data_IF_546989345034
#
_entry.id   IF_546989345034
#
_cell.length_a   1.000
_cell.length_b   1.000
_cell.length_c   1.000
_cell.angle_alpha   90.00
_cell.angle_beta   90.00
_cell.angle_gamma   90.00
#
_symmetry.space_group_name_H-M   'P 1'
#
loop_
_entity.id
_entity.type
_entity.pdbx_description
1 polymer ?
#
# COMPACT_ATOMS: atom_id res chain seq x y z
N UNK A 1 19.10 10.02 -4.26
CA UNK A 1 17.61 10.80 -4.47
C UNK A 1 16.97 11.18 -6.10
N UNK A 2 17.98 10.11 -6.95
CA UNK A 2 17.69 10.28 -8.24
C UNK A 2 17.01 9.38 -8.01
N UNK A 3 17.42 7.82 -7.84
CA UNK A 3 16.68 6.58 -7.92
C UNK A 3 14.82 6.88 -7.50
N UNK A 4 14.12 7.99 -6.21
CA UNK A 4 13.23 8.12 -5.72
C UNK A 4 12.40 8.49 -7.09
N UNK A 5 13.06 9.85 -7.73
CA UNK A 5 12.52 10.39 -8.91
C UNK A 5 12.16 9.62 -9.87
N UNK A 6 12.81 8.66 -10.22
CA UNK A 6 12.44 7.64 -11.53
C UNK A 6 11.85 6.51 -10.97
N UNK A 7 11.32 5.88 -9.74
CA UNK A 7 10.74 4.91 -9.56
C UNK A 7 11.58 3.75 -9.28
N UNK A 8 12.48 3.76 -9.72
CA UNK A 8 13.51 2.51 -9.95
C UNK A 8 13.44 1.78 -8.66
N UNK A 9 13.02 2.77 -7.28
CA UNK A 9 13.22 1.85 -5.82
C UNK A 9 12.09 0.52 -6.05
N UNK A 10 10.61 0.64 -7.01
CA UNK A 10 10.30 -0.32 -7.21
C UNK A 10 10.43 -1.53 -7.64
N UNK A 11 11.61 -1.71 -8.66
CA UNK A 11 12.25 -2.60 -9.29
C UNK A 11 12.15 -4.02 -9.02
N UNK A 12 12.47 -4.08 -7.63
CA UNK A 12 12.81 -4.87 -6.67
C UNK A 12 12.00 -5.72 -6.13
N UNK A 13 10.69 -4.84 -6.15
CA UNK A 13 9.36 -5.02 -5.78
C UNK A 13 8.75 -5.78 -6.75
N UNK A 14 8.63 -5.48 -8.21
CA UNK A 14 8.10 -6.30 -8.91
C UNK A 14 8.66 -7.30 -9.24
N UNK A 15 10.17 -7.70 -8.84
CA UNK A 15 10.65 -8.69 -8.96
C UNK A 15 9.86 -9.68 -8.67
N UNK A 16 9.79 -9.19 -6.58
CA UNK A 16 9.15 -10.36 -5.87
C UNK A 16 7.44 -10.45 -6.30
N UNK A 17 6.61 -9.84 -6.86
CA UNK A 17 5.14 -10.04 -7.69
C UNK A 17 5.67 -11.03 -8.83
N UNK A 18 6.82 -11.37 -9.61
CA UNK A 18 6.94 -12.04 -10.46
C UNK A 18 7.35 -14.06 -10.21
N UNK A 19 8.31 -13.45 -8.55
CA UNK A 19 8.18 -15.07 -8.32
C UNK A 19 7.56 -15.17 -6.70
N UNK A 20 6.25 -14.32 -6.63
CA UNK A 20 5.00 -14.87 -6.44
C UNK A 20 5.21 -14.60 -4.88
N UNK A 21 6.13 -13.80 -4.05
CA UNK A 21 6.25 -13.27 -2.80
C UNK A 21 5.25 -12.19 -2.84
N UNK A 22 5.04 -11.32 -3.76
CA UNK A 22 4.16 -10.10 -3.44
C UNK A 22 3.07 -10.21 -4.44
N UNK A 23 1.95 -9.73 -4.41
CA UNK A 23 0.51 -9.49 -5.53
C UNK A 23 1.14 -8.14 -6.01
N UNK A 24 0.84 -8.04 -7.50
CA UNK A 24 1.08 -6.02 -7.99
C UNK A 24 -0.51 -5.75 -6.98
N UNK A 25 -1.50 -5.76 -6.56
CA UNK A 25 -2.95 -5.32 -5.70
C UNK A 25 -2.86 -6.32 -4.53
N UNK A 26 -2.50 -5.52 -3.55
CA UNK A 26 -2.45 -6.37 -1.73
C UNK A 26 -2.06 -4.69 -0.82
N UNK A 27 -2.22 -5.62 0.41
CA UNK A 27 -2.07 -4.36 1.66
C UNK A 27 -0.65 -4.25 1.57
N UNK A 28 -0.29 -2.83 1.55
CA UNK A 28 1.30 -2.65 1.56
C UNK A 28 2.30 -2.96 2.80
N UNK A 29 3.37 -3.64 2.53
CA UNK A 29 4.14 -3.91 3.97
C UNK A 29 4.56 -3.08 4.46
N UNK A 30 4.18 -3.57 5.93
CA UNK A 30 4.98 -2.50 7.06
C UNK A 30 6.09 -2.54 7.61
N UNK A 31 6.60 -2.00 8.35
CA UNK A 31 7.74 -2.61 8.75
C UNK A 31 7.56 -2.98 10.28
N UNK A 32 8.49 -3.79 10.56
CA UNK A 32 8.09 -4.75 12.34
C UNK A 32 8.04 -3.74 12.88
N UNK A 33 8.73 -3.01 13.21
CA UNK A 33 8.22 -1.66 14.43
C UNK A 33 6.93 -1.08 14.24
N UNK A 34 6.72 -0.72 13.12
CA UNK A 34 5.18 -0.19 12.62
C UNK A 34 4.12 -0.94 12.96
N UNK A 35 4.20 -2.54 12.63
CA UNK A 35 3.44 -3.63 13.03
C UNK A 35 2.93 -3.98 14.61
N UNK A 36 4.00 -3.85 15.21
CA UNK A 36 3.65 -3.74 16.55
C UNK A 36 2.78 -2.78 17.33
N UNK A 37 2.67 -1.42 17.02
CA UNK A 37 2.11 -0.11 17.41
C UNK A 37 0.75 -0.20 16.76
N UNK A 38 0.75 -0.84 15.53
CA UNK A 38 -0.74 -0.75 14.93
C UNK A 38 -1.18 -1.56 15.35
N UNK A 39 -0.87 -3.04 15.68
CA UNK A 39 -1.58 -4.17 16.09
C UNK A 39 -2.31 -4.15 17.56
N UNK A 40 -1.60 -3.04 18.09
CA UNK A 40 -1.93 -2.83 19.44
C UNK A 40 -2.79 -1.77 19.21
N UNK A 41 -3.02 -0.83 17.87
CA UNK A 41 -3.82 0.36 18.57
C UNK A 41 -5.13 -0.08 17.28
N UNK A 42 -5.36 -0.94 16.68
CA UNK A 42 -6.22 -1.44 15.98
C UNK A 42 -6.16 -2.87 15.49
N UNK A 43 -7.61 -3.23 16.00
CA UNK A 43 -7.85 -4.68 16.25
C UNK A 43 -8.42 -5.37 14.82
N UNK A 44 -7.97 -4.90 13.94
CA UNK A 44 -8.77 -5.00 12.60
C UNK A 44 -7.55 -5.33 11.92
N UNK A 45 -6.17 -5.20 12.41
CA UNK A 45 -4.90 -4.51 11.93
C UNK A 45 -4.05 -6.10 11.28
N UNK A 46 -4.81 -6.94 11.99
CA UNK A 46 -4.02 -8.76 11.61
C UNK A 46 -4.63 -9.16 10.45
N UNK A 47 -6.33 -8.81 9.83
CA UNK A 47 -6.86 -9.13 8.84
C UNK A 47 -6.06 -9.24 7.54
N UNK A 48 -5.17 -8.05 7.23
CA UNK A 48 -4.34 -7.30 6.24
C UNK A 48 -3.32 -8.70 6.28
N UNK A 49 -2.91 -9.54 7.16
CA UNK A 49 -1.78 -10.82 6.93
C UNK A 49 -2.86 -12.24 6.20
N UNK A 50 -3.70 -12.00 5.62
CA UNK A 50 -5.02 -12.65 4.91
C UNK A 50 -4.82 -12.51 3.52
N UNK A 51 -3.71 -11.61 3.13
CA UNK A 51 -3.62 -11.26 1.87
C UNK A 51 -1.96 -11.14 1.31
N UNK A 52 -1.90 -11.64 0.28
CA UNK A 52 -0.29 -11.39 0.31
C UNK A 52 0.08 -9.25 0.00
N UNK A 53 1.24 -9.24 -0.02
CA UNK A 53 1.46 -7.84 0.45
C UNK A 53 1.44 -7.46 -1.33
N UNK A 54 1.05 -6.01 -1.30
CA UNK A 54 0.93 -5.33 -2.55
C UNK A 54 2.05 -4.60 -3.30
N UNK A 55 2.17 -4.68 -4.24
CA UNK A 55 3.20 -3.59 -4.83
C UNK A 55 2.34 -2.37 -4.69
N UNK A 56 1.33 -2.58 -5.32
CA UNK A 56 -0.04 -1.30 -4.74
C UNK A 56 -1.07 -1.78 -3.97
N UNK A 57 -2.26 -0.87 -3.76
CA UNK A 57 -3.21 -1.39 -2.63
C UNK A 57 -4.42 0.08 -2.88
N UNK A 58 -5.93 -0.27 -2.05
CA UNK A 58 -6.66 0.32 -2.18
C UNK A 58 -5.95 1.57 -1.23
N UNK A 59 -5.56 1.83 -0.45
CA UNK A 59 -5.01 2.47 0.15
C UNK A 59 -4.22 3.55 -0.13
N UNK A 60 -3.34 2.87 -0.93
CA UNK A 60 -2.05 3.89 -2.00
C UNK A 60 -3.00 4.89 -3.17
N UNK A 61 -3.87 3.86 -3.48
CA UNK A 61 -5.03 4.41 -4.87
C UNK A 61 -5.91 5.59 -3.89
N UNK A 62 -6.02 5.48 -3.18
CA UNK A 62 -7.12 6.70 -2.08
C UNK A 62 -6.05 7.79 -1.57
N UNK A 63 -4.94 7.69 -2.08
CA UNK A 63 -3.44 8.74 -1.52
C UNK A 63 -3.60 8.43 -0.15
N UNK A 64 -3.60 7.52 0.96
CA UNK A 64 -3.32 7.17 1.84
C UNK A 64 -2.06 6.52 1.82
N UNK A 65 -1.24 7.20 1.85
CA UNK A 65 -0.01 7.38 1.87
C UNK A 65 0.46 7.37 2.63
N UNK A 66 2.14 7.60 3.63
CA UNK A 66 2.71 7.75 4.90
C UNK A 66 2.52 6.76 5.92
N UNK A 67 3.67 6.56 6.58
CA UNK A 67 3.47 5.39 8.04
C UNK A 67 5.21 6.27 8.63
N UNK A 68 5.10 5.33 9.49
CA UNK A 68 6.27 5.48 10.83
C UNK A 68 5.80 6.99 11.88
N UNK A 69 7.21 7.45 12.18
CA UNK A 69 6.95 8.52 13.50
C UNK A 69 6.26 9.39 13.80
N UNK A 70 5.54 9.96 11.87
CA UNK A 70 5.14 11.31 11.74
C UNK A 70 4.07 11.18 11.25
N UNK A 71 3.04 9.72 10.97
CA UNK A 71 1.51 9.60 10.60
C UNK A 71 0.89 9.74 11.91
N UNK A 72 -0.41 10.63 11.48
CA UNK A 72 -1.55 11.23 12.83
C UNK A 72 -2.00 8.99 12.66
N UNK A 73 -2.66 8.97 13.88
CA UNK A 73 -3.14 8.12 14.28
C UNK A 73 -4.53 7.63 12.92
N UNK A 74 -5.12 8.79 12.87
CA UNK A 74 -6.46 8.78 12.64
C UNK A 74 -6.34 8.60 10.63
N UNK A 75 -4.93 8.55 10.23
CA UNK A 75 -4.26 8.28 8.60
C UNK A 75 -4.25 6.94 8.66
N UNK A 76 -3.67 6.54 10.18
CA UNK A 76 -3.62 4.81 9.74
C UNK A 76 -4.73 4.38 9.80
N UNK A 77 -5.43 4.23 10.72
CA UNK A 77 -6.78 3.79 10.63
C UNK A 77 -7.62 3.58 9.46
N UNK A 78 -7.60 4.81 8.49
CA UNK A 78 -8.40 4.91 7.51
C UNK A 78 -7.77 3.87 6.23
N UNK A 79 -5.87 3.96 6.07
CA UNK A 79 -5.71 3.40 6.15
C UNK A 79 -5.50 1.28 6.44
N UNK A 80 -6.02 0.96 7.56
CA UNK A 80 -5.87 -0.39 7.98
C UNK A 80 -7.46 -0.16 7.25
N UNK A 81 -8.44 0.57 7.14
CA UNK A 81 -10.06 0.33 6.94
C UNK A 81 -9.78 -0.07 5.54
N UNK A 82 -9.10 1.29 4.59
CA UNK A 82 -8.95 0.33 3.25
C UNK A 82 -8.62 -0.64 3.28
N UNK A 83 -7.49 -1.09 3.56
CA UNK A 83 -6.42 -2.28 3.14
C UNK A 83 -7.42 -3.52 3.82
N UNK A 84 -8.44 -3.33 5.16
CA UNK A 84 -9.51 -4.46 5.55
C UNK A 84 -10.58 -4.71 4.18
N UNK A 85 -11.29 -3.44 3.78
CA UNK A 85 -12.19 -3.29 3.13
C UNK A 85 -11.96 -4.53 1.32
N UNK A 86 -10.84 -3.71 1.13
CA UNK A 86 -9.88 -4.66 -0.13
C UNK A 86 -10.02 -6.10 0.51
N UNK A 87 -9.32 -6.57 1.26
CA UNK A 87 -9.45 -8.57 1.76
C UNK A 87 -11.12 -8.88 1.41
N UNK A 88 -11.77 -7.94 2.41
CA UNK A 88 -13.37 -8.25 2.59
C UNK A 88 -13.98 -8.66 1.06
N UNK A 89 -13.62 -7.79 0.26
CA UNK A 89 -14.55 -7.26 -1.23
C UNK A 89 -13.72 -6.95 -2.35
N UNK A 90 -12.99 -8.37 -2.15
CA UNK A 90 -11.68 -8.18 -3.24
C UNK A 90 -12.44 -9.17 -4.44
N UNK A 91 -12.52 -8.51 -5.49
CA UNK A 91 -12.83 -8.98 -7.30
C UNK A 91 -11.72 -8.41 -7.74
N UNK A 92 -11.73 -9.23 -8.96
CA UNK A 92 -10.91 -9.07 -10.36
C UNK A 92 -11.04 -7.19 -10.80
N UNK A 93 -12.19 -6.60 -10.78
CA UNK A 93 -12.44 -5.72 -11.29
C UNK A 93 -12.22 -4.51 -10.48
N UNK A 94 -11.74 -4.55 -8.84
CA UNK A 94 -11.43 -3.92 -7.75
C UNK A 94 -10.02 -3.76 -8.00
N UNK A 95 -9.09 -4.87 -8.43
CA UNK A 95 -8.02 -5.31 -8.83
C UNK A 95 -7.31 -4.04 -10.14
N UNK A 96 -8.31 -4.24 -11.22
CA UNK A 96 -8.22 -3.33 -12.04
C UNK A 96 -8.81 -2.22 -11.72
N UNK A 97 -9.15 -1.65 -11.47
CA UNK A 97 -9.52 -0.31 -10.79
C UNK A 97 -8.37 0.51 -10.26
N UNK A 98 -7.69 -0.36 -9.05
CA UNK A 98 -6.70 0.12 -8.31
C UNK A 98 -5.48 0.00 -9.06
N UNK A 99 -5.25 -0.61 -10.09
CA UNK A 99 -4.08 -0.31 -11.16
C UNK A 99 -4.16 0.69 -11.82
N UNK A 100 -5.33 0.97 -11.88
CA UNK A 100 -5.45 2.34 -13.65
C UNK A 100 -5.47 3.56 -12.50
N UNK A 101 -6.28 3.47 -11.65
CA UNK A 101 -5.90 4.86 -10.21
C UNK A 101 -4.61 5.21 -9.90
N UNK A 102 -3.98 4.05 -9.42
CA UNK A 102 -2.49 4.06 -9.21
C UNK A 102 -1.46 4.31 -10.17
N UNK A 103 -1.52 4.39 -11.57
CA UNK A 103 -1.52 4.38 -12.99
C UNK A 103 -1.03 5.82 -13.08
N UNK A 104 -2.47 6.19 -13.08
CA UNK A 104 -3.34 7.52 -13.42
C UNK A 104 -2.35 8.53 -12.89
N UNK A 105 -2.52 8.15 -11.14
CA UNK A 105 -1.87 9.17 -10.42
C UNK A 105 -0.50 9.63 -10.40
N UNK A 106 0.43 8.31 -10.90
CA UNK A 106 1.66 8.04 -10.70
C UNK A 106 2.43 9.09 -12.14
N UNK A 107 1.21 8.80 -13.31
CA UNK A 107 1.73 9.30 -14.47
C UNK A 107 1.37 11.38 -14.31
N UNK A 108 0.46 11.48 -14.28
CA UNK A 108 -0.40 12.90 -13.97
C UNK A 108 -0.03 13.71 -12.56
N UNK A 109 -0.03 13.00 -11.62
CA UNK A 109 0.72 13.53 -10.45
C UNK A 109 1.73 13.16 -9.46
N UNK A 110 2.99 13.27 -10.33
CA UNK A 110 4.11 12.78 -9.58
C UNK A 110 5.03 13.12 -8.30
N UNK A 111 4.45 14.22 -8.41
CA UNK A 111 4.94 15.36 -6.96
C UNK A 111 4.36 14.58 -5.63
N UNK A 112 3.55 14.48 -5.68
CA UNK A 112 2.25 14.14 -4.65
C UNK A 112 2.88 11.90 -4.26
N UNK A 113 3.69 11.55 -5.36
CA UNK A 113 3.68 10.25 -4.78
C UNK A 113 5.31 10.10 -4.42
N UNK A 114 5.97 11.12 -4.17
CA UNK A 114 7.56 10.97 -3.78
C UNK A 114 7.64 11.92 -2.47
N UNK A 115 6.41 12.09 -1.73
CA UNK A 115 7.12 12.94 -0.38
C UNK A 115 6.37 11.46 0.40
N UNK A 116 7.92 10.65 0.82
CA UNK A 116 7.89 10.30 2.18
C UNK A 116 8.07 11.18 3.16
#
# INVERSE_FOLDING_TARGET
>A
RWMRKTGLDELPQLVNVLFGQMSMVGPRPHTAGDGATYAASVATYKIRYWAKPGLTGLAQARGLRGGGSAARPEMLEERIRADVYYIEHWSFLLDLRIVIETAVRTLFAPATLHSK
#
